data_IF_309461171789
#
_entry.id   IF_309461171789
#
_cell.length_a   1.000
_cell.length_b   1.000
_cell.length_c   1.000
_cell.angle_alpha   90.00
_cell.angle_beta   90.00
_cell.angle_gamma   90.00
#
_symmetry.space_group_name_H-M   'P 1'
#
loop_
_entity.id
_entity.type
_entity.pdbx_description
1 polymer ?
#
# COMPACT_ATOMS: atom_id res chain seq x y z
N UNK A 1 -12.46 -27.33 -11.98
CA UNK A 1 -11.56 -25.97 -12.03
C UNK A 1 -11.44 -25.73 -10.48
N UNK A 2 -10.78 -25.96 -9.51
CA UNK A 2 -10.66 -25.45 -8.28
C UNK A 2 -10.29 -24.16 -8.30
N UNK A 3 -11.38 -23.04 -7.26
CA UNK A 3 -10.30 -22.27 -7.36
C UNK A 3 -10.21 -21.75 -5.54
N UNK A 4 -9.00 -21.73 -6.01
CA UNK A 4 -8.27 -22.16 -4.21
C UNK A 4 -8.23 -20.78 -3.77
N UNK A 5 -9.50 -20.65 -2.66
CA UNK A 5 -10.01 -19.71 -1.85
C UNK A 5 -8.81 -19.25 -0.94
N UNK A 6 -8.39 -17.96 -1.51
CA UNK A 6 -7.32 -17.21 -0.76
C UNK A 6 -7.26 -17.39 0.78
N UNK A 7 -6.13 -17.67 1.12
CA UNK A 7 -6.60 -17.63 2.49
C UNK A 7 -6.20 -16.55 3.45
N UNK A 8 -6.32 -16.08 4.73
CA UNK A 8 -7.00 -14.55 4.70
C UNK A 8 -6.01 -14.91 6.55
N UNK A 9 -5.08 -13.97 6.23
CA UNK A 9 -4.31 -13.97 7.84
C UNK A 9 -4.72 -12.48 8.46
N UNK A 10 -5.48 -11.90 9.36
CA UNK A 10 -5.45 -10.88 10.10
C UNK A 10 -5.01 -11.36 11.59
N UNK A 11 -3.30 -10.77 11.83
CA UNK A 11 -3.11 -10.54 12.93
C UNK A 11 -2.51 -9.08 13.80
N UNK A 12 -2.65 -9.71 15.08
CA UNK A 12 -2.49 -8.88 15.54
C UNK A 12 -0.83 -8.53 15.86
N UNK A 13 -0.18 -7.91 15.81
CA UNK A 13 1.06 -7.58 16.84
C UNK A 13 1.39 -6.56 17.15
N UNK A 14 1.46 -6.79 18.50
CA UNK A 14 2.24 -5.49 19.63
C UNK A 14 3.98 -5.57 19.34
N UNK A 15 4.01 -4.28 19.60
CA UNK A 15 5.47 -3.69 18.92
C UNK A 15 6.64 -4.63 19.06
N UNK A 16 7.59 -5.09 18.65
CA UNK A 16 8.39 -4.96 18.09
C UNK A 16 9.12 -4.17 16.99
N UNK A 17 10.09 -3.42 17.02
CA UNK A 17 10.45 -2.58 16.34
C UNK A 17 10.38 -3.93 14.77
N UNK A 18 10.33 -3.14 13.63
CA UNK A 18 10.66 -3.73 12.04
C UNK A 18 12.54 -3.04 12.46
N UNK A 19 13.19 -3.84 13.02
CA UNK A 19 14.72 -3.57 12.98
C UNK A 19 15.38 -4.95 12.20
N UNK A 20 14.38 -5.03 10.78
CA UNK A 20 14.43 -6.45 10.00
C UNK A 20 14.99 -5.96 8.53
N UNK A 21 14.99 -4.81 7.93
CA UNK A 21 14.96 -4.22 6.32
C UNK A 21 15.69 -2.83 6.99
N UNK A 22 16.92 -3.08 6.25
CA UNK A 22 18.00 -2.16 5.66
C UNK A 22 17.67 -0.58 5.48
N UNK A 23 17.80 -0.10 6.85
CA UNK A 23 17.50 1.39 6.87
C UNK A 23 18.00 2.10 6.99
N UNK A 24 19.09 1.66 5.69
CA UNK A 24 20.46 2.64 5.61
C UNK A 24 20.28 3.68 4.97
N UNK A 25 18.93 4.04 4.91
CA UNK A 25 19.09 5.63 4.12
C UNK A 25 17.58 6.51 4.92
N UNK A 26 17.53 5.69 6.00
CA UNK A 26 16.65 6.78 6.42
C UNK A 26 17.35 8.23 7.15
N UNK A 27 16.67 9.28 6.04
CA UNK A 27 17.49 10.91 6.01
C UNK A 27 16.37 11.41 6.56
N UNK A 28 16.31 11.42 8.00
CA UNK A 28 14.30 12.39 8.30
C UNK A 28 14.92 13.64 7.53
N UNK A 29 15.59 14.24 7.12
CA UNK A 29 15.67 15.68 6.47
C UNK A 29 14.95 15.73 5.12
N UNK A 30 14.76 14.61 4.66
CA UNK A 30 14.06 13.87 3.50
C UNK A 30 12.75 14.15 3.85
N UNK A 31 11.94 13.43 4.69
CA UNK A 31 11.09 13.27 5.65
C UNK A 31 10.40 14.96 5.98
N UNK A 32 10.87 15.43 6.30
CA UNK A 32 10.78 16.84 6.71
C UNK A 32 10.26 17.70 5.59
N UNK A 33 11.20 17.81 4.30
CA UNK A 33 10.62 18.51 3.09
C UNK A 33 9.93 17.56 2.36
N UNK A 34 9.68 16.67 2.23
CA UNK A 34 8.88 15.84 1.59
C UNK A 34 6.96 16.72 2.42
N UNK A 35 7.14 16.54 3.73
CA UNK A 35 6.23 17.25 4.64
C UNK A 35 5.83 18.15 4.43
N UNK A 36 6.71 19.30 4.64
CA UNK A 36 6.31 21.00 4.10
C UNK A 36 6.03 20.70 2.47
N UNK A 37 6.29 19.94 1.88
CA UNK A 37 5.81 20.14 0.21
C UNK A 37 4.23 19.48 -0.14
N UNK A 38 3.97 18.58 0.78
CA UNK A 38 2.69 18.04 0.37
C UNK A 38 1.45 18.29 1.33
N UNK A 39 2.35 19.34 2.29
CA UNK A 39 1.02 19.88 3.65
C UNK A 39 0.68 19.20 4.50
N UNK A 40 0.25 19.51 5.62
CA UNK A 40 0.03 18.89 6.59
C UNK A 40 -1.80 18.49 6.52
N UNK A 41 -2.01 17.07 6.97
CA UNK A 41 -3.16 16.83 6.83
C UNK A 41 -3.98 16.91 8.60
N UNK A 42 -4.92 17.26 9.07
CA UNK A 42 -5.82 17.55 10.24
C UNK A 42 -5.83 15.82 10.75
N UNK A 43 -6.09 15.30 9.83
CA UNK A 43 -6.20 13.46 10.44
C UNK A 43 -4.85 12.77 10.05
N UNK A 44 -3.82 13.42 9.24
CA UNK A 44 -2.37 12.20 9.61
C UNK A 44 -1.93 12.36 11.11
N UNK A 45 -1.48 11.33 10.89
CA UNK A 45 -0.64 11.58 12.52
C UNK A 45 0.27 12.63 12.52
N UNK A 46 1.06 13.20 13.80
CA UNK A 46 1.68 14.07 13.79
C UNK A 46 3.46 13.59 12.78
N UNK A 47 3.63 12.33 12.82
CA UNK A 47 4.57 11.97 12.39
C UNK A 47 4.20 10.29 11.85
N UNK A 48 3.90 10.47 10.12
CA UNK A 48 2.82 9.52 9.85
C UNK A 48 4.02 8.39 9.44
N UNK A 49 5.50 8.56 9.32
CA UNK A 49 6.32 7.73 9.00
C UNK A 49 6.92 6.63 10.58
N UNK A 50 6.85 7.20 11.74
CA UNK A 50 6.58 6.67 12.60
C UNK A 50 5.87 5.62 13.11
N UNK A 51 6.25 4.45 13.12
CA UNK A 51 5.34 3.27 13.50
C UNK A 51 5.15 3.38 14.84
N UNK A 52 3.36 3.15 15.31
CA UNK A 52 3.11 3.66 16.94
C UNK A 52 3.44 2.15 17.62
N UNK A 53 3.67 2.18 18.61
CA UNK A 53 3.11 0.96 19.23
C UNK A 53 2.23 -0.49 19.66
N UNK A 54 1.33 0.16 19.10
CA UNK A 54 -0.02 -0.80 18.28
C UNK A 54 -0.45 -0.12 17.29
N UNK A 55 -0.38 -1.23 16.21
CA UNK A 55 -0.86 -1.10 15.11
C UNK A 55 -1.41 -2.46 14.57
N UNK A 56 -2.35 -2.34 13.70
CA UNK A 56 -3.33 -3.36 12.69
C UNK A 56 -2.56 -3.98 11.70
N UNK A 57 -2.17 -5.28 11.62
CA UNK A 57 -1.46 -5.81 10.14
C UNK A 57 -2.64 -6.42 9.22
N UNK A 58 -2.92 -6.36 8.39
CA UNK A 58 -3.67 -7.07 7.08
C UNK A 58 -3.01 -7.56 6.14
N UNK A 59 -2.91 -8.81 5.65
CA UNK A 59 -2.07 -9.60 4.32
C UNK A 59 -3.08 -9.83 3.93
N UNK A 60 -3.58 -9.95 2.58
CA UNK A 60 -3.96 -10.00 1.29
C UNK A 60 -2.99 -10.78 0.17
N UNK A 61 -3.49 -11.68 -0.45
CA UNK A 61 -2.57 -12.81 -1.18
C UNK A 61 -3.76 -13.17 -2.08
N UNK A 62 -2.40 -13.02 -3.26
CA UNK A 62 -3.70 -13.79 -4.67
C UNK A 62 -2.25 -14.11 -6.01
N UNK A 63 -2.76 -15.33 -6.81
CA UNK A 63 -1.73 -15.73 -7.87
C UNK A 63 -2.64 -15.04 -9.30
N UNK A 64 -1.34 -14.33 -9.50
CA UNK A 64 -1.52 -13.63 -10.92
C UNK A 64 -0.87 -14.40 -11.91
N UNK A 65 -1.12 -14.09 -13.45
CA UNK A 65 -1.24 -15.34 -14.12
C UNK A 65 -0.24 -14.39 -15.16
N UNK A 66 0.73 -13.72 -14.74
CA UNK A 66 2.26 -13.34 -15.33
C UNK A 66 3.75 -13.42 -14.43
N UNK A 67 4.41 -13.17 -15.07
CA UNK A 67 5.93 -13.33 -14.48
C UNK A 67 5.58 -11.90 -12.96
N UNK A 68 6.54 -11.91 -12.52
CA UNK A 68 6.76 -11.48 -11.23
C UNK A 68 7.19 -9.64 -11.74
N UNK A 69 8.26 -9.21 -12.92
CA UNK A 69 8.16 -8.77 -13.51
C UNK A 69 7.12 -7.56 -13.85
N UNK A 70 6.47 -8.24 -14.78
CA UNK A 70 5.05 -7.84 -15.40
C UNK A 70 4.20 -6.97 -14.30
N UNK A 71 3.72 -7.88 -13.24
CA UNK A 71 3.32 -7.58 -12.03
C UNK A 71 3.61 -6.62 -11.07
N UNK A 72 5.03 -6.36 -11.14
CA UNK A 72 5.70 -5.78 -10.66
C UNK A 72 5.65 -4.01 -11.16
N UNK A 73 6.07 -4.03 -12.57
CA UNK A 73 5.19 -2.88 -13.59
C UNK A 73 4.07 -2.70 -13.25
N UNK A 74 3.55 -3.63 -13.41
CA UNK A 74 1.86 -2.53 -13.36
C UNK A 74 1.29 -2.04 -12.22
N UNK A 75 2.04 -2.30 -11.14
CA UNK A 75 1.85 -2.07 -9.47
C UNK A 75 2.34 -0.77 -9.31
N UNK A 76 3.66 -0.23 -9.89
CA UNK A 76 4.21 0.79 -10.61
C UNK A 76 3.41 1.77 -10.93
N UNK A 77 2.74 1.42 -12.50
CA UNK A 77 2.14 2.18 -12.98
C UNK A 77 0.93 2.80 -12.47
N UNK A 78 0.57 4.23 -12.63
CA UNK A 78 -0.07 5.36 -11.65
C UNK A 78 -1.60 4.95 -12.45
N UNK A 79 -1.38 4.18 -13.52
CA UNK A 79 -3.07 4.05 -14.51
C UNK A 79 -3.85 2.95 -14.08
N UNK A 80 -2.77 2.16 -14.12
CA UNK A 80 -3.15 0.93 -13.39
C UNK A 80 -3.75 0.88 -11.66
N UNK A 81 -2.45 1.61 -11.08
CA UNK A 81 -2.99 1.88 -9.90
C UNK A 81 -4.46 2.40 -9.56
N UNK A 82 -4.82 3.21 -9.93
CA UNK A 82 -6.18 4.29 -10.58
C UNK A 82 -7.44 3.29 -11.06
N UNK A 83 -7.03 2.13 -12.08
CA UNK A 83 -8.20 2.03 -12.62
C UNK A 83 -8.24 0.07 -11.48
N UNK A 84 -7.37 0.38 -11.07
CA UNK A 84 -7.64 -0.99 -9.51
C UNK A 84 -8.59 -0.72 -8.30
N UNK A 85 -8.45 0.42 -7.90
CA UNK A 85 -8.75 0.93 -6.68
C UNK A 85 -10.39 1.04 -7.37
N UNK A 86 -11.26 0.40 -6.10
CA UNK A 86 -12.99 0.71 -6.12
C UNK A 86 -13.67 1.72 -6.21
N UNK A 87 -13.34 2.94 -5.71
CA UNK A 87 -13.94 4.12 -5.59
C UNK A 87 -13.01 5.42 -7.28
N UNK A 88 -13.51 5.74 -7.38
CA UNK A 88 -12.48 6.71 -7.96
C UNK A 88 -11.38 7.64 -7.69
N UNK A 89 -10.61 7.45 -8.44
CA UNK A 89 -9.16 7.94 -7.94
C UNK A 89 -9.04 8.90 -8.67
N UNK A 90 -8.67 9.93 -8.49
CA UNK A 90 -7.85 11.51 -9.47
C UNK A 90 -6.02 11.36 -9.17
N UNK A 91 -5.20 11.05 -10.36
CA UNK A 91 -3.87 11.08 -9.99
C UNK A 91 -3.50 12.38 -10.10
N UNK A 92 -2.99 12.78 -9.16
CA UNK A 92 -2.63 14.30 -9.89
C UNK A 92 -0.86 14.45 -9.87
N UNK A 93 -0.69 13.75 -9.17
CA UNK A 93 1.22 14.20 -9.36
C UNK A 93 2.20 12.97 -8.74
N UNK A 94 3.11 12.62 -9.47
CA UNK A 94 4.35 11.93 -9.10
C UNK A 94 5.53 12.34 -8.81
N UNK A 95 6.13 12.28 -7.76
CA UNK A 95 7.89 12.61 -7.98
C UNK A 95 8.53 11.91 -8.96
N UNK A 96 9.12 12.78 -9.85
CA UNK A 96 10.55 11.52 -11.01
C UNK A 96 10.61 10.01 -10.44
N UNK A 97 10.74 9.77 -9.09
CA UNK A 97 11.77 9.12 -9.12
C UNK A 97 10.31 7.71 -8.83
N UNK A 98 9.37 8.05 -9.66
CA UNK A 98 8.30 6.70 -9.83
C UNK A 98 9.00 5.28 -9.78
N UNK A 99 8.41 4.52 -8.65
CA UNK A 99 8.92 3.32 -8.35
C UNK A 99 10.75 3.66 -8.33
N UNK A 100 11.06 4.24 -7.12
CA UNK A 100 12.64 3.87 -7.00
C UNK A 100 12.19 3.97 -5.49
N UNK A 101 13.54 4.17 -4.85
CA UNK A 101 13.76 4.69 -3.07
C UNK A 101 13.14 6.31 -2.99
N UNK A 102 12.05 6.17 -2.53
CA UNK A 102 11.76 7.70 -2.02
C UNK A 102 11.04 8.14 -3.11
N UNK A 103 10.65 7.43 -4.14
CA UNK A 103 9.35 7.76 -4.84
C UNK A 103 8.51 8.42 -4.44
N UNK A 104 7.71 9.52 -4.83
CA UNK A 104 6.52 10.44 -3.99
C UNK A 104 5.22 10.11 -4.80
N UNK A 105 4.29 9.79 -4.22
CA UNK A 105 3.16 9.14 -5.11
C UNK A 105 1.80 10.16 -4.31
N UNK A 106 1.21 11.24 -4.99
CA UNK A 106 0.41 12.38 -4.80
C UNK A 106 -0.83 11.98 -5.42
N UNK A 107 -2.13 11.86 -4.37
CA UNK A 107 -3.37 11.33 -5.14
C UNK A 107 -4.95 12.18 -4.44
N UNK A 108 -5.58 12.40 -4.89
CA UNK A 108 -7.08 12.52 -4.19
C UNK A 108 -8.06 10.89 -4.61
N UNK A 109 -8.20 10.36 -3.36
CA UNK A 109 -9.18 9.19 -3.62
C UNK A 109 -10.19 9.80 -2.83
N UNK A 110 -11.51 9.42 -3.67
CA UNK A 110 -12.70 9.73 -3.58
C UNK A 110 -13.44 8.53 -2.78
N UNK A 111 -12.85 8.17 -1.24
CA UNK A 111 -13.89 7.98 -0.54
C UNK A 111 -15.28 7.66 -0.50
N UNK A 112 -15.64 6.21 -0.98
CA UNK A 112 -17.34 6.29 -1.39
C UNK A 112 -18.17 6.73 -2.57
N UNK A 113 -16.90 7.75 -3.36
CA UNK A 113 -17.50 9.08 -3.75
C UNK A 113 -17.79 10.28 -3.22
N UNK A 114 -17.70 10.06 -1.99
CA UNK A 114 -18.41 11.31 -1.24
C UNK A 114 -17.33 12.11 -0.40
N UNK A 115 -16.30 11.71 0.25
CA UNK A 115 -15.39 12.13 1.14
C UNK A 115 -13.84 12.13 0.03
N UNK A 116 -13.77 13.63 -0.16
CA UNK A 116 -11.92 13.17 -0.83
C UNK A 116 -10.97 13.43 0.21
N UNK A 117 -9.89 12.33 -0.16
CA UNK A 117 -8.57 12.46 0.98
C UNK A 117 -7.93 12.31 -0.25
N UNK A 118 -7.15 13.77 0.49
CA UNK A 118 -5.68 13.92 -0.19
C UNK A 118 -4.72 12.75 0.45
N UNK A 119 -4.21 12.02 -0.58
CA UNK A 119 -3.27 10.99 0.01
C UNK A 119 -2.00 11.11 -0.93
N UNK A 120 -0.61 11.21 0.26
CA UNK A 120 0.29 11.19 -0.23
C UNK A 120 1.06 9.85 0.45
N UNK A 121 2.27 9.06 -0.62
CA UNK A 121 2.71 7.99 -0.24
C UNK A 121 4.25 8.31 -0.62
N UNK A 122 4.71 7.41 0.01
CA UNK A 122 6.54 7.80 0.11
C UNK A 122 7.08 6.23 0.11
N UNK A 123 7.45 6.16 -1.14
CA UNK A 123 9.02 5.09 -1.38
C UNK A 123 9.88 4.72 -0.49
N UNK A 124 9.27 3.69 0.76
CA UNK A 124 10.46 3.63 1.87
C UNK A 124 11.54 2.37 1.82
N UNK A 125 11.10 1.27 0.58
CA UNK A 125 12.01 0.12 0.41
C UNK A 125 11.17 -0.03 -1.11
N UNK A 126 12.33 -0.38 -1.72
CA UNK A 126 12.76 -0.86 -2.65
C UNK A 126 14.08 -2.25 -3.53
N UNK A 127 12.86 -3.45 -3.60
CA UNK A 127 14.01 -4.30 -4.57
C UNK A 127 13.30 -4.58 -5.98
N UNK A 128 14.51 -4.22 -7.28
CA UNK A 128 13.77 -4.75 -8.15
C UNK A 128 12.82 -5.50 -8.75
N UNK A 129 11.75 -5.33 -9.04
CA UNK A 129 11.21 -6.74 -9.75
C UNK A 129 10.65 -7.93 -8.40
N UNK A 130 10.70 -7.53 -7.34
CA UNK A 130 10.22 -8.21 -6.20
C UNK A 130 9.38 -7.97 -4.97
N UNK A 131 9.81 -6.66 -4.61
CA UNK A 131 9.04 -6.15 -3.30
C UNK A 131 9.57 -4.70 -3.80
N UNK A 132 8.19 -3.76 -3.16
CA UNK A 132 9.03 -2.60 -2.80
C UNK A 132 7.50 -2.43 -1.42
N UNK A 133 7.70 -1.39 -0.65
CA UNK A 133 6.70 -0.92 0.27
C UNK A 133 6.85 1.02 0.27
N UNK A 134 5.57 1.34 0.49
CA UNK A 134 5.94 2.64 0.90
C UNK A 134 4.85 3.14 2.27
N UNK A 135 4.54 4.21 2.76
CA UNK A 135 4.45 5.12 4.04
C UNK A 135 3.69 5.96 3.65
N UNK A 136 2.89 5.95 4.12
CA UNK A 136 2.13 7.13 3.78
C UNK A 136 2.70 8.82 4.70
N UNK A 137 3.04 9.49 3.94
CA UNK A 137 2.75 11.01 4.86
C UNK A 137 1.87 12.16 4.76
N UNK A 138 1.20 11.66 4.04
CA UNK A 138 -0.18 12.56 4.25
C UNK A 138 -1.17 11.66 4.08
N UNK A 139 -2.47 12.04 4.52
CA UNK A 139 -3.77 10.87 4.67
C UNK A 139 -5.08 10.76 5.61
N UNK A 140 -5.34 10.17 5.95
CA UNK A 140 -6.37 9.51 7.16
C UNK A 140 -5.59 8.93 8.31
N UNK A 141 -4.95 8.47 8.38
CA UNK A 141 -3.86 7.55 9.02
C UNK A 141 -3.39 7.73 9.74
N UNK A 142 -3.20 7.86 10.64
CA UNK A 142 -1.72 8.30 12.27
C UNK A 142 -0.82 7.49 11.55
N UNK A 143 -0.62 6.15 10.92
CA UNK A 143 0.67 5.19 10.06
C UNK A 143 -0.16 4.40 9.42
N UNK A 144 0.21 4.51 8.33
CA UNK A 144 -0.20 3.37 6.94
C UNK A 144 1.45 3.07 6.57
N UNK A 145 1.67 1.96 6.64
CA UNK A 145 2.87 1.00 5.64
C UNK A 145 2.34 0.13 4.83
N UNK A 146 2.66 0.32 3.49
CA UNK A 146 2.26 -1.11 3.04
C UNK A 146 2.82 -1.57 1.70
N UNK A 147 3.48 -2.83 2.01
CA UNK A 147 4.45 -3.57 1.37
C UNK A 147 3.40 -4.58 0.31
N UNK A 148 4.21 -4.69 -1.08
CA UNK A 148 3.89 -5.15 -1.80
C UNK A 148 5.27 -6.43 -2.27
N UNK A 149 4.60 -7.46 -2.49
CA UNK A 149 5.45 -8.53 -2.94
C UNK A 149 5.29 -9.30 -3.89
N UNK A 150 6.25 -9.85 -4.90
CA UNK A 150 5.91 -10.68 -5.97
C UNK A 150 6.82 -11.64 -6.03
N UNK A 151 6.33 -12.66 -5.62
CA UNK A 151 7.46 -14.06 -5.86
C UNK A 151 6.93 -14.92 -6.66
N UNK A 152 7.90 -15.68 -7.68
CA UNK A 152 7.30 -16.55 -8.72
C UNK A 152 6.71 -18.01 -7.99
N UNK A 153 5.68 -17.92 -8.77
CA UNK A 153 5.37 -19.38 -8.57
C UNK A 153 5.41 -20.64 -9.72
N UNK A 154 5.62 -21.99 -9.44
CA UNK A 154 6.14 -22.81 -10.12
C UNK A 154 5.97 -22.91 -11.84
N UNK A 155 4.08 -22.23 -11.94
CA UNK A 155 3.59 -22.62 -12.78
C UNK A 155 3.94 -21.12 -13.97
N UNK A 156 5.11 -20.66 -13.68
CA UNK A 156 5.16 -18.90 -14.37
C UNK A 156 4.82 -18.03 -13.82
N UNK A 157 3.54 -18.29 -12.87
CA UNK A 157 3.06 -17.16 -12.34
C UNK A 157 3.55 -16.37 -11.66
N UNK A 158 2.50 -15.28 -10.55
CA UNK A 158 2.91 -14.48 -9.17
C UNK A 158 2.26 -14.99 -8.52
N UNK A 159 3.16 -15.46 -7.03
CA UNK A 159 2.45 -14.99 -5.68
C UNK A 159 2.40 -13.98 -5.26
N UNK A 160 1.68 -13.00 -5.76
CA UNK A 160 1.44 -11.42 -5.30
C UNK A 160 0.82 -11.39 -3.47
N UNK A 161 1.30 -10.40 -3.12
CA UNK A 161 0.89 -10.72 -1.73
C UNK A 161 1.06 -8.75 -1.41
N UNK A 162 -0.08 -7.93 -0.54
CA UNK A 162 0.00 -6.95 0.06
C UNK A 162 -0.04 -7.00 1.31
N UNK A 163 0.65 -6.66 1.95
CA UNK A 163 0.72 -6.33 3.63
C UNK A 163 0.61 -5.04 4.08
N UNK A 164 -0.46 -4.61 4.49
CA UNK A 164 -0.75 -3.39 5.40
C UNK A 164 -0.84 -2.69 6.84
N UNK A 165 -0.11 -2.34 6.97
CA UNK A 165 0.56 -2.42 8.92
C UNK A 165 -0.23 -0.76 8.62
N UNK A 166 -1.48 -0.64 9.88
CA UNK A 166 -2.22 0.84 9.92
C UNK A 166 -2.57 1.08 11.51
N UNK A 167 -2.66 2.34 11.83
CA UNK A 167 -3.55 2.77 13.04
C UNK A 167 -4.39 3.92 12.46
N UNK A 168 -5.35 4.21 12.67
CA UNK A 168 -6.25 5.42 12.66
C UNK A 168 -6.51 6.36 14.29
N UNK A 169 -7.08 7.17 14.12
CA UNK A 169 -7.48 7.84 15.35
C UNK A 169 -8.46 7.50 15.90
N UNK A 170 -9.49 6.56 15.18
CA UNK A 170 -10.35 5.60 16.46
C UNK A 170 -10.61 4.96 17.10
N UNK A 171 -8.88 4.25 17.05
CA UNK A 171 -8.35 3.35 18.30
C UNK A 171 -8.21 2.16 17.62
N UNK A 172 -7.29 1.60 18.59
CA UNK A 172 -7.26 0.00 17.97
C UNK A 172 -8.51 -1.03 17.73
N UNK A 173 -9.05 -0.89 18.65
CA UNK A 173 -10.59 -1.49 18.48
C UNK A 173 -11.30 -1.36 17.37
N UNK A 174 -11.12 -0.14 16.64
CA UNK A 174 -12.42 0.40 15.81
C UNK A 174 -11.41 -0.11 14.45
N UNK A 175 -9.67 -0.14 14.53
CA UNK A 175 -8.94 -0.31 13.25
C UNK A 175 -9.24 -1.84 13.23
N UNK A 176 -9.26 -2.70 14.24
CA UNK A 176 -9.31 -4.16 14.21
C UNK A 176 -10.78 -4.67 13.09
N UNK A 177 -11.86 -3.71 13.95
CA UNK A 177 -13.26 -4.63 13.54
C UNK A 177 -14.14 -3.53 12.49
N UNK A 178 -14.20 -2.31 12.42
CA UNK A 178 -14.36 -1.76 10.99
C UNK A 178 -13.44 -1.40 9.65
N UNK A 179 -11.69 -0.98 10.54
CA UNK A 179 -11.26 0.14 9.26
C UNK A 179 -10.40 -1.72 8.76
N UNK A 180 -10.11 -2.77 9.06
CA UNK A 180 -9.32 -3.61 8.81
C UNK A 180 -10.68 -4.37 7.89
N UNK A 181 -11.96 -4.45 7.89
CA UNK A 181 -12.97 -4.72 6.87
C UNK A 181 -12.96 -3.92 5.62
N UNK A 182 -12.73 -2.74 6.08
CA UNK A 182 -13.21 -2.13 4.78
C UNK A 182 -11.97 -1.61 4.14
N UNK A 183 -10.56 -2.21 4.46
CA UNK A 183 -9.26 -1.98 4.21
C UNK A 183 -9.25 -3.68 2.64
N UNK A 184 -9.48 -4.63 3.56
CA UNK A 184 -9.72 -5.89 3.55
C UNK A 184 -10.44 -6.10 2.21
N UNK A 185 -11.73 -5.42 1.99
CA UNK A 185 -13.09 -5.19 1.04
C UNK A 185 -12.01 -4.85 0.14
N UNK A 186 -11.46 -3.37 0.12
CA UNK A 186 -10.65 -2.64 -1.02
C UNK A 186 -9.62 -2.97 -2.08
N UNK A 187 -8.72 -4.08 -1.10
CA UNK A 187 -7.38 -4.74 -1.45
C UNK A 187 -8.44 -5.94 -2.19
N UNK A 188 -8.75 -6.35 -1.84
CA UNK A 188 -9.65 -7.44 -2.41
C UNK A 188 -10.08 -7.54 -3.45
N UNK A 189 -11.06 -6.00 -3.70
CA UNK A 189 -11.39 -5.72 -5.04
C UNK A 189 -10.41 -5.37 -5.84
N UNK A 190 -8.99 -4.58 -5.54
CA UNK A 190 -8.46 -4.54 -6.13
C UNK A 190 -7.06 -5.70 -6.72
N UNK A 191 -6.95 -6.74 -5.73
CA UNK A 191 -6.87 -8.39 -6.57
C UNK A 191 -7.39 -8.34 -7.58
N UNK A 192 -8.94 -8.70 -7.44
CA UNK A 192 -9.90 -9.00 -8.33
C UNK A 192 -9.54 -8.06 -9.83
N UNK A 193 -9.59 -7.29 -9.88
CA UNK A 193 -9.54 -5.78 -10.88
C UNK A 193 -8.00 -6.26 -11.52
N UNK A 194 -6.71 -6.36 -10.82
CA UNK A 194 -5.38 -6.45 -11.26
C UNK A 194 -5.19 -7.87 -12.23
N UNK A 195 -5.90 -9.46 -11.46
CA UNK A 195 -6.13 -10.57 -11.91
C UNK A 195 -7.01 -10.35 -13.22
N UNK A 196 -7.68 -9.48 -13.32
CA UNK A 196 -8.90 -9.26 -14.62
C UNK A 196 -8.33 -8.70 -15.80
N UNK A 197 -7.20 -7.31 -15.42
CA UNK A 197 -6.58 -6.30 -16.22
C UNK A 197 -5.35 -7.55 -16.55
N UNK A 198 -4.45 -8.20 -15.99
CA UNK A 198 -3.55 -9.15 -16.58
C UNK A 198 -4.02 -10.16 -17.15
N UNK A 199 -5.04 -10.92 -16.63
CA UNK A 199 -5.72 -11.66 -18.06
C UNK A 199 -6.03 -10.85 -19.49
N UNK A 200 -6.74 -10.00 -19.25
CA UNK A 200 -6.75 -9.22 -20.40
C UNK A 200 -5.94 -8.75 -21.47
N UNK A 201 -4.52 -8.82 -20.58
CA UNK A 201 -3.55 -8.49 -21.62
C UNK A 201 -3.00 -6.99 -21.48
N UNK A 202 -3.62 -6.71 -20.46
CA UNK A 202 -3.40 -5.06 -20.27
C UNK A 202 -4.06 -4.31 -21.41
#
# INVERSE_FOLDING_TARGET
MHTESAGWKVSNNSAGPDHGRNTTDYDPNRYDSILTAVGRSWMSGKQPHIRPGRTTTLAIETTLPHDPRTVFDFCLNGINFAATMPDPLEYFWASKLQGELGGLYVFDWWYKRVFPIRWAALVDYYDDGREFSDIQVRGMFRYFHHTHTCQPTDDGGTHYRDTIVFRTALGPWMDRIVVAHEMERVFRVRHERMSRMLRAGV
#
